data_IF_240825049304
#
_entry.id   IF_240825049304
#
_cell.length_a   1.000
_cell.length_b   1.000
_cell.length_c   1.000
_cell.angle_alpha   90.00
_cell.angle_beta   90.00
_cell.angle_gamma   90.00
#
_symmetry.space_group_name_H-M   'P 1'
#
loop_
_entity.id
_entity.type
_entity.pdbx_description
1 polymer ?
#
# COMPACT_ATOMS: atom_id res chain seq x y z
N UNK A 1 21.75 10.67 -9.98
CA UNK A 1 21.53 11.00 -8.71
C UNK A 1 22.59 12.08 -8.07
N UNK A 2 22.56 12.89 -7.31
CA UNK A 2 23.72 13.56 -7.14
C UNK A 2 24.43 12.95 -6.12
N UNK A 3 26.35 13.65 -6.21
CA UNK A 3 27.02 12.71 -5.56
C UNK A 3 27.28 12.77 -3.65
N UNK A 4 25.81 13.47 -3.54
CA UNK A 4 25.88 13.57 -1.61
C UNK A 4 24.69 12.70 -1.65
N UNK A 5 24.09 11.16 -2.19
CA UNK A 5 23.33 10.24 -2.34
C UNK A 5 24.29 9.46 -2.52
N UNK A 6 25.52 9.25 -2.44
CA UNK A 6 26.09 7.77 -2.59
C UNK A 6 26.32 7.00 -1.56
N UNK A 7 26.09 7.62 -0.28
CA UNK A 7 26.22 6.86 0.76
C UNK A 7 24.60 5.62 1.08
N UNK A 8 23.42 6.07 0.25
CA UNK A 8 22.40 5.67 -0.08
C UNK A 8 22.44 4.37 -0.89
N UNK A 9 23.56 4.99 -2.51
CA UNK A 9 23.63 4.18 -3.53
C UNK A 9 24.19 2.79 -2.89
N UNK A 10 25.62 3.20 -2.16
CA UNK A 10 26.02 2.32 -1.79
C UNK A 10 25.38 1.20 -0.97
N UNK A 11 24.54 1.53 0.23
CA UNK A 11 23.89 0.93 1.18
C UNK A 11 22.85 -0.10 0.15
N UNK A 12 22.03 0.45 -0.73
CA UNK A 12 21.30 -0.27 -1.87
C UNK A 12 21.69 -1.68 -2.31
N UNK A 13 23.19 -1.25 -2.89
CA UNK A 13 23.88 -2.48 -3.62
C UNK A 13 24.22 -3.07 -2.52
N UNK A 14 25.07 -2.77 -1.39
CA UNK A 14 25.14 -3.84 -0.34
C UNK A 14 24.03 -4.59 -0.13
N UNK A 15 23.10 -4.18 -0.12
CA UNK A 15 21.69 -5.41 0.29
C UNK A 15 21.52 -6.46 -0.56
N UNK A 16 22.28 -6.01 -2.10
CA UNK A 16 22.25 -7.46 -3.13
C UNK A 16 23.39 -7.93 -2.70
N UNK A 17 24.99 -7.33 -2.31
CA UNK A 17 26.22 -8.58 -2.37
C UNK A 17 26.01 -8.93 -0.68
N UNK A 18 25.27 -8.99 -0.12
CA UNK A 18 25.40 -9.55 1.23
C UNK A 18 24.11 -10.62 0.91
N UNK A 19 23.12 -10.68 -0.21
CA UNK A 19 22.50 -11.53 0.11
C UNK A 19 20.64 -11.01 0.19
N UNK A 20 20.65 -9.93 0.88
CA UNK A 20 19.40 -9.82 1.39
C UNK A 20 18.39 -8.90 0.71
N UNK A 21 18.76 -8.78 -0.53
CA UNK A 21 18.00 -8.44 -1.43
C UNK A 21 17.93 -8.97 -3.09
N UNK A 22 17.00 -9.40 -3.53
CA UNK A 22 17.25 -10.28 -4.94
C UNK A 22 16.35 -8.88 -6.27
N UNK A 23 15.75 -8.18 -6.03
CA UNK A 23 14.90 -7.90 -6.97
C UNK A 23 14.07 -5.99 -6.58
N UNK A 24 15.11 -4.97 -6.27
CA UNK A 24 14.06 -4.39 -5.98
C UNK A 24 14.22 -2.80 -6.28
N UNK A 25 13.36 -1.96 -6.47
CA UNK A 25 13.71 -0.41 -6.66
C UNK A 25 13.76 0.68 -4.96
N UNK A 26 14.18 1.74 -5.58
CA UNK A 26 14.47 2.56 -4.63
C UNK A 26 14.07 4.54 -5.50
N UNK A 27 13.32 4.93 -4.79
CA UNK A 27 13.22 6.37 -5.17
C UNK A 27 13.24 7.73 -4.20
N UNK A 28 14.07 8.31 -4.09
CA UNK A 28 13.46 9.58 -2.91
C UNK A 28 13.79 10.81 -3.73
N UNK A 29 12.72 12.13 -3.82
CA UNK A 29 12.32 13.10 -3.89
C UNK A 29 12.71 13.84 -2.27
N UNK A 30 13.48 15.09 -2.72
CA UNK A 30 13.76 15.88 -1.56
C UNK A 30 13.78 17.30 -2.10
N UNK A 31 13.02 18.36 -1.53
CA UNK A 31 12.75 19.68 -1.95
C UNK A 31 12.30 19.59 -3.23
N UNK A 32 11.00 18.96 -3.87
CA UNK A 32 10.50 18.77 -4.71
C UNK A 32 11.39 17.82 -6.31
N UNK A 33 11.90 17.74 -5.65
CA UNK A 33 12.96 17.30 -7.16
C UNK A 33 13.75 15.64 -6.83
N UNK A 34 13.38 14.39 -7.91
CA UNK A 34 14.09 13.48 -7.31
C UNK A 34 15.40 13.26 -7.37
N UNK A 35 16.02 12.78 -6.09
CA UNK A 35 17.62 12.99 -6.04
C UNK A 35 17.98 10.97 -5.62
N UNK A 36 17.22 10.42 -6.08
CA UNK A 36 17.27 9.03 -6.01
C UNK A 36 17.00 8.13 -6.73
N UNK A 37 17.62 7.46 -7.72
CA UNK A 37 16.73 6.13 -8.26
C UNK A 37 17.14 5.52 -8.48
N UNK A 38 17.28 4.33 -7.86
CA UNK A 38 17.78 3.05 -7.97
C UNK A 38 17.12 1.48 -8.30
N UNK A 39 17.33 1.05 -9.28
CA UNK A 39 17.05 -0.25 -9.24
C UNK A 39 17.67 -1.27 -9.33
N UNK A 40 17.63 -2.27 -8.94
CA UNK A 40 18.84 -3.72 -8.80
C UNK A 40 17.90 -5.11 -8.84
N UNK A 41 18.82 -6.04 -8.88
CA UNK A 41 18.52 -7.35 -9.13
C UNK A 41 17.55 -8.10 -10.48
N UNK A 42 17.22 -9.10 -9.80
CA UNK A 42 15.86 -9.54 -11.17
C UNK A 42 14.27 -9.66 -10.78
N UNK A 43 13.78 -9.93 -11.67
CA UNK A 43 12.20 -9.91 -11.69
C UNK A 43 11.74 -11.23 -11.56
N UNK A 44 12.80 -12.20 -11.94
CA UNK A 44 12.40 -13.53 -11.26
C UNK A 44 12.19 -13.84 -9.47
N UNK A 45 11.51 -15.02 -9.50
CA UNK A 45 11.12 -15.75 -7.66
C UNK A 45 12.84 -16.64 -7.80
N UNK A 46 13.23 -16.28 -7.04
CA UNK A 46 14.18 -16.85 -6.75
C UNK A 46 14.30 -17.65 -5.36
N UNK A 47 14.84 -18.72 -4.61
CA UNK A 47 15.26 -19.45 -3.57
C UNK A 47 15.58 -18.86 -2.76
N UNK A 48 15.21 -19.14 -1.32
CA UNK A 48 15.95 -18.35 -0.12
C UNK A 48 17.26 -18.69 -0.19
N UNK A 49 17.91 -17.87 0.61
CA UNK A 49 19.40 -18.13 0.27
C UNK A 49 20.31 -17.81 -1.15
N UNK A 50 19.60 -17.48 -2.02
CA UNK A 50 20.14 -17.06 -3.51
C UNK A 50 20.93 -15.13 -3.15
N UNK A 51 22.37 -15.54 -3.60
CA UNK A 51 22.42 -14.07 -3.87
C UNK A 51 22.41 -13.84 -5.39
N UNK A 52 21.78 -12.49 -5.36
CA UNK A 52 21.82 -12.36 -7.02
C UNK A 52 22.10 -10.37 -6.99
N UNK A 53 22.71 -10.64 -8.41
CA UNK A 53 23.86 -9.35 -8.76
C UNK A 53 22.85 -8.32 -8.57
N UNK A 54 23.20 -6.90 -7.99
CA UNK A 54 22.62 -5.58 -8.68
C UNK A 54 22.08 -5.50 -9.91
N UNK A 55 23.34 -5.56 -10.92
CA UNK A 55 23.27 -5.75 -12.00
C UNK A 55 24.08 -6.93 -13.16
N UNK A 56 23.03 -6.90 -14.00
CA UNK A 56 23.82 -8.29 -14.80
C UNK A 56 22.78 -9.24 -14.39
N UNK A 57 21.82 -9.29 -13.94
CA UNK A 57 21.23 -10.40 -13.39
C UNK A 57 20.15 -10.99 -14.99
N UNK A 58 19.74 -12.10 -14.87
CA UNK A 58 18.77 -12.75 -16.36
C UNK A 58 17.74 -12.23 -15.55
N UNK A 59 16.49 -11.60 -16.26
CA UNK A 59 15.65 -11.18 -16.27
C UNK A 59 15.46 -9.47 -15.24
N UNK A 60 16.63 -8.76 -15.48
CA UNK A 60 17.25 -7.55 -14.75
C UNK A 60 16.19 -6.65 -14.81
N UNK A 61 15.57 -6.19 -13.40
CA UNK A 61 14.78 -5.32 -12.49
C UNK A 61 15.14 -4.17 -13.51
N UNK A 62 14.01 -3.60 -13.93
CA UNK A 62 14.22 -2.22 -14.67
C UNK A 62 13.17 -1.13 -14.20
N UNK A 63 13.24 0.03 -14.47
CA UNK A 63 12.78 1.76 -13.66
C UNK A 63 10.94 1.23 -13.90
N UNK A 64 10.19 0.78 -15.23
CA UNK A 64 9.28 0.51 -14.77
C UNK A 64 8.52 -1.00 -14.30
N UNK A 65 9.68 -1.92 -13.67
CA UNK A 65 9.07 -3.45 -13.17
C UNK A 65 8.71 -2.85 -11.87
N UNK A 66 6.79 -3.40 -12.49
CA UNK A 66 5.85 -3.42 -11.32
C UNK A 66 6.51 -4.53 -10.20
N UNK A 67 5.78 -4.53 -8.91
CA UNK A 67 5.56 -5.37 -7.98
C UNK A 67 5.14 -5.06 -6.89
N UNK A 68 4.25 -5.90 -6.56
CA UNK A 68 3.20 -5.96 -5.67
C UNK A 68 3.66 -5.29 -4.18
N UNK A 69 3.21 -4.39 -3.56
CA UNK A 69 3.85 -3.46 -2.34
C UNK A 69 2.83 -4.06 -1.40
N UNK A 70 1.73 -4.51 -1.51
CA UNK A 70 1.15 -4.84 -0.24
C UNK A 70 0.17 -3.54 0.72
N UNK A 71 0.41 -3.56 1.49
CA UNK A 71 -0.11 -2.47 2.58
C UNK A 71 -0.18 -1.12 1.86
N UNK A 72 1.34 -1.10 1.79
CA UNK A 72 1.56 0.38 1.30
C UNK A 72 0.61 0.85 -0.20
N UNK A 73 0.44 -0.10 -0.41
CA UNK A 73 -0.83 0.63 -1.59
C UNK A 73 -1.98 0.77 -0.91
N UNK A 74 -2.55 0.98 0.45
CA UNK A 74 -3.90 1.15 1.00
C UNK A 74 -4.00 3.22 1.05
N UNK A 75 -2.92 3.79 1.01
CA UNK A 75 -3.00 4.99 0.83
C UNK A 75 -3.54 5.36 -0.36
N UNK A 76 -2.99 4.61 -1.81
CA UNK A 76 -3.49 4.58 -2.93
C UNK A 76 -5.23 5.00 -3.00
N UNK A 77 -6.04 3.45 -2.46
CA UNK A 77 -7.11 3.49 -3.11
C UNK A 77 -7.82 4.46 -2.04
N UNK A 78 -7.40 4.84 -0.71
CA UNK A 78 -7.89 5.61 0.02
C UNK A 78 -8.05 7.09 -0.81
N UNK A 79 -6.89 7.96 -1.59
CA UNK A 79 -6.82 9.16 -2.15
C UNK A 79 -7.45 8.79 -3.11
N UNK A 80 -8.37 7.52 -3.71
CA UNK A 80 -9.05 7.50 -4.98
C UNK A 80 -10.89 7.83 -4.00
N UNK A 81 -11.10 7.39 -2.68
CA UNK A 81 -11.87 8.13 -2.09
C UNK A 81 -12.09 9.80 -1.66
N UNK A 82 -10.60 10.23 -1.23
CA UNK A 82 -10.76 11.27 -1.02
C UNK A 82 -10.32 12.19 -2.07
N UNK A 83 -10.27 11.95 -3.29
CA UNK A 83 -10.60 13.35 -4.40
C UNK A 83 -12.22 13.26 -4.42
N UNK A 84 -13.03 12.39 -4.34
CA UNK A 84 -14.31 12.61 -4.08
C UNK A 84 -14.85 13.16 -3.20
N UNK A 85 -14.15 13.09 -1.92
CA UNK A 85 -14.57 14.02 -1.07
C UNK A 85 -14.36 15.63 -1.18
N UNK A 86 -12.94 15.81 -2.18
CA UNK A 86 -12.45 16.68 -2.15
C UNK A 86 -13.53 17.48 -3.08
N UNK A 87 -13.96 16.43 -4.22
CA UNK A 87 -15.30 16.85 -5.33
C UNK A 87 -16.46 17.01 -4.80
N UNK A 88 -16.55 17.54 -3.54
CA UNK A 88 -17.85 17.26 -2.87
C UNK A 88 -18.84 16.38 -2.89
N UNK A 89 -18.11 14.92 -3.11
CA UNK A 89 -19.50 13.98 -3.77
C UNK A 89 -19.74 13.09 -2.35
N UNK A 90 -18.56 12.56 -1.92
CA UNK A 90 -18.82 12.10 0.20
C UNK A 90 -18.41 12.92 0.62
N UNK A 91 -19.05 12.98 1.66
CA UNK A 91 -19.18 13.61 3.27
C UNK A 91 -18.11 12.28 4.14
N UNK A 92 -16.90 12.88 4.47
CA UNK A 92 -16.17 11.96 5.79
C UNK A 92 -17.08 11.56 6.54
N UNK A 93 -17.64 11.88 7.35
CA UNK A 93 -18.53 12.26 8.75
C UNK A 93 -20.19 11.34 8.60
N UNK A 94 -20.61 11.52 7.01
CA UNK A 94 -21.87 10.76 6.25
C UNK A 94 -21.58 9.36 6.76
N UNK A 95 -22.92 8.69 7.48
CA UNK A 95 -22.93 7.16 7.27
C UNK A 95 -22.13 6.56 5.83
N UNK A 96 -21.36 5.13 5.78
CA UNK A 96 -21.21 4.59 5.04
C UNK A 96 -22.90 4.19 4.05
N UNK A 97 -23.64 3.74 4.71
CA UNK A 97 -24.82 3.58 4.16
C UNK A 97 -25.80 4.61 3.54
N UNK A 98 -25.62 6.01 3.14
CA UNK A 98 -25.90 6.70 2.45
C UNK A 98 -25.26 6.61 1.15
N UNK A 99 -23.89 6.14 0.86
CA UNK A 99 -23.58 5.76 -0.24
C UNK A 99 -23.57 4.40 -0.63
N UNK A 100 -23.49 3.39 0.10
CA UNK A 100 -23.71 2.44 0.54
C UNK A 100 -24.79 1.59 0.67
N UNK A 101 -26.31 1.61 0.03
CA UNK A 101 -27.88 1.17 0.68
C UNK A 101 -27.15 -0.52 1.16
N UNK A 102 -27.67 -0.58 1.90
CA UNK A 102 -27.84 -2.49 3.07
C UNK A 102 -26.54 -2.69 3.26
N UNK A 103 -25.12 -1.34 3.53
CA UNK A 103 -24.58 -1.33 4.33
C UNK A 103 -25.51 -1.45 5.91
N UNK A 104 -25.03 -2.69 7.18
CA UNK A 104 -25.24 -2.62 8.15
C UNK A 104 -25.06 -1.84 9.41
N UNK A 105 -23.54 -2.25 9.18
CA UNK A 105 -22.36 -1.13 10.23
C UNK A 105 -22.44 0.20 10.60
N UNK A 106 -22.83 0.70 11.60
CA UNK A 106 -23.26 2.43 11.87
C UNK A 106 -22.10 2.98 11.95
N UNK A 107 -21.11 2.78 10.54
CA UNK A 107 -19.89 3.15 10.58
C UNK A 107 -20.09 4.38 9.71
N UNK A 108 -19.39 5.51 9.60
CA UNK A 108 -18.78 6.72 8.95
C UNK A 108 -17.83 6.17 7.70
N UNK A 109 -17.65 7.39 7.00
CA UNK A 109 -16.63 7.36 5.55
C UNK A 109 -15.37 7.34 6.65
N UNK A 110 -15.14 8.25 7.66
CA UNK A 110 -14.20 8.70 8.18
C UNK A 110 -13.30 7.65 8.99
N UNK A 111 -14.38 6.78 9.77
CA UNK A 111 -14.26 5.66 10.64
C UNK A 111 -13.91 4.49 9.66
N UNK A 112 -14.57 4.49 8.26
CA UNK A 112 -14.12 3.15 7.63
C UNK A 112 -12.06 3.94 7.05
N UNK A 113 -11.96 4.92 7.16
CA UNK A 113 -10.58 5.71 6.28
C UNK A 113 -9.60 5.58 7.49
N UNK A 114 -9.92 5.25 8.61
CA UNK A 114 -9.33 5.36 9.84
C UNK A 114 -9.14 3.93 10.56
N UNK A 115 -9.47 2.69 9.93
CA UNK A 115 -9.28 1.33 10.16
C UNK A 115 -10.26 1.42 11.79
N UNK A 116 -11.31 2.08 12.05
CA UNK A 116 -12.23 1.95 13.44
C UNK A 116 -13.43 1.84 13.19
N UNK A 117 -13.70 1.57 11.77
CA UNK A 117 -15.06 0.34 11.53
C UNK A 117 -15.99 -0.56 12.36
N UNK A 118 -14.80 -1.53 12.96
CA UNK A 118 -15.00 -2.39 13.46
C UNK A 118 -15.06 -3.65 12.39
N UNK A 119 -14.58 -3.88 11.22
CA UNK A 119 -14.79 -4.78 10.19
C UNK A 119 -13.52 -5.03 9.61
N UNK A 120 -12.85 -5.65 10.57
CA UNK A 120 -11.49 -6.04 10.35
C UNK A 120 -11.24 -7.02 9.28
N UNK A 121 -11.88 -7.97 9.12
CA UNK A 121 -12.11 -9.30 8.85
C UNK A 121 -13.29 -9.79 8.09
N UNK A 122 -13.23 -10.12 6.91
CA UNK A 122 -14.50 -11.24 6.09
C UNK A 122 -15.30 -11.78 7.33
N UNK A 123 -16.69 -11.60 7.13
CA UNK A 123 -17.36 -12.28 8.36
C UNK A 123 -17.90 -13.55 7.88
N UNK A 124 -17.78 -14.62 6.36
CA UNK A 124 -17.61 -15.71 5.99
C UNK A 124 -16.53 -16.13 5.70
N UNK A 125 -15.91 -17.21 5.89
CA UNK A 125 -14.85 -18.06 5.31
C UNK A 125 -15.45 -18.30 3.97
N UNK A 126 -14.45 -17.86 2.95
CA UNK A 126 -14.39 -17.85 1.86
C UNK A 126 -13.36 -18.74 1.23
N UNK A 127 -13.22 -19.69 0.26
CA UNK A 127 -12.13 -20.59 -0.69
C UNK A 127 -11.12 -18.90 -1.38
N UNK A 128 -9.99 -19.93 -1.18
CA UNK A 128 -9.01 -18.60 -2.25
C UNK A 128 -9.52 -18.12 -3.10
N UNK A 129 -10.61 -18.84 -4.50
CA UNK A 129 -10.79 -18.04 -5.70
C UNK A 129 -12.05 -17.30 -4.81
N UNK A 130 -12.08 -17.19 -4.39
CA UNK A 130 -12.94 -15.61 -3.71
C UNK A 130 -12.39 -14.52 -3.92
N UNK A 131 -11.06 -14.50 -4.03
CA UNK A 131 -10.37 -13.17 -3.92
C UNK A 131 -11.00 -12.71 -5.82
N UNK A 132 -11.20 -12.57 -6.36
CA UNK A 132 -11.42 -12.63 -7.68
C UNK A 132 -12.79 -11.74 -7.55
N UNK A 133 -13.84 -12.64 -6.57
CA UNK A 133 -15.37 -12.31 -6.73
C UNK A 133 -15.12 -10.79 -5.69
N UNK A 134 -15.11 -9.94 -6.34
CA UNK A 134 -15.45 -8.34 -5.95
C UNK A 134 -16.93 -8.42 -4.94
N UNK A 135 -18.37 -8.79 -5.49
CA UNK A 135 -19.42 -8.70 -5.66
C UNK A 135 -20.06 -9.47 -4.47
N UNK A 136 -19.21 -10.66 -4.18
CA UNK A 136 -19.43 -11.71 -3.44
C UNK A 136 -19.02 -10.80 -1.90
N UNK A 137 -17.79 -10.84 -2.10
CA UNK A 137 -16.88 -9.67 -0.92
C UNK A 137 -17.37 -8.77 -0.23
N UNK A 138 -18.26 -8.11 -0.83
CA UNK A 138 -18.66 -6.32 -1.09
C UNK A 138 -19.85 -6.85 -0.13
N UNK A 139 -20.91 -7.91 -0.90
CA UNK A 139 -21.70 -8.49 -0.09
C UNK A 139 -21.55 -9.05 0.90
N UNK A 140 -20.88 -10.14 1.25
CA UNK A 140 -20.51 -10.30 3.12
C UNK A 140 -19.98 -8.93 3.76
N UNK A 141 -19.52 -8.05 3.72
CA UNK A 141 -18.75 -6.41 4.23
C UNK A 141 -20.33 -6.33 4.50
N UNK A 142 -21.57 -5.86 3.49
CA UNK A 142 -22.49 -4.86 3.77
C UNK A 142 -23.53 -5.61 4.61
N UNK A 143 -23.67 -7.00 4.73
CA UNK A 143 -24.19 -8.14 5.46
C UNK A 143 -23.51 -7.79 7.19
N UNK A 144 -22.35 -7.32 7.43
CA UNK A 144 -21.79 -7.50 8.41
C UNK A 144 -21.72 -6.79 9.46
N UNK A 145 -22.02 -7.31 11.00
CA UNK A 145 -22.01 -6.54 11.68
C UNK A 145 -20.77 -6.47 12.50
N UNK A 146 -20.73 -5.05 13.15
CA UNK A 146 -19.18 -4.49 13.48
C UNK A 146 -19.05 -5.63 14.94
N UNK A 147 -17.67 -6.11 14.89
CA UNK A 147 -17.13 -6.60 16.32
C UNK A 147 -17.00 -5.60 16.80
N UNK A 148 -16.98 -4.66 17.51
CA UNK A 148 -17.39 -3.42 17.96
C UNK A 148 -17.82 -2.32 17.94
N UNK A 149 -18.51 -1.32 18.47
CA UNK A 149 -19.00 -0.22 17.96
C UNK A 149 -17.90 1.07 17.20
N UNK A 150 -18.20 1.30 16.01
CA UNK A 150 -17.53 1.90 15.21
C UNK A 150 -17.02 3.38 15.94
N UNK A 151 -15.56 3.26 15.69
CA UNK A 151 -14.49 4.56 16.13
C UNK A 151 -14.22 4.65 17.66
N UNK A 152 -14.69 2.93 18.20
CA UNK A 152 -14.32 3.04 19.66
C UNK A 152 -12.70 2.44 19.78
N UNK A 153 -11.93 1.43 18.85
CA UNK A 153 -11.23 1.39 19.04
C UNK A 153 -10.61 1.10 17.32
N UNK A 154 -9.19 0.93 16.91
CA UNK A 154 -8.85 0.32 15.74
C UNK A 154 -8.49 -1.06 15.58
N UNK A 155 -8.59 -1.47 14.47
CA UNK A 155 -7.70 -2.36 13.53
C UNK A 155 -7.76 -2.20 12.60
N UNK A 156 -6.35 -2.88 12.19
CA UNK A 156 -5.63 -2.43 10.57
C UNK A 156 -6.71 -3.35 9.55
N UNK A 157 -7.39 -3.09 9.43
CA UNK A 157 -8.55 -3.67 8.18
C UNK A 157 -7.66 -4.38 6.99
N UNK A 158 -6.80 -5.32 7.44
CA UNK A 158 -5.92 -5.79 5.71
C UNK A 158 -6.23 -5.82 4.97
N UNK A 159 -7.32 -6.92 5.08
CA UNK A 159 -7.61 -6.94 3.42
C UNK A 159 -9.11 -6.35 3.65
N UNK A 160 -10.28 -5.94 4.07
CA UNK A 160 -11.54 -5.69 4.29
C UNK A 160 -11.58 -4.02 3.64
N UNK A 161 -10.41 -3.53 4.23
CA UNK A 161 -9.99 -1.89 3.38
C UNK A 161 -10.32 -1.69 2.28
N UNK A 162 -9.85 -2.21 1.22
CA UNK A 162 -9.93 -2.34 -0.35
C UNK A 162 -10.84 -2.60 -0.47
N UNK A 163 -12.03 -3.32 -0.10
CA UNK A 163 -13.38 -3.63 -0.59
C UNK A 163 -14.43 -2.19 -0.11
N UNK A 164 -14.20 -2.37 1.28
CA UNK A 164 -14.36 -0.96 1.99
C UNK A 164 -14.98 0.31 1.33
N UNK A 165 -13.42 0.72 1.45
CA UNK A 165 -12.85 1.96 0.34
C UNK A 165 -13.34 1.91 -1.23
N UNK A 166 -13.06 1.50 -1.74
CA UNK A 166 -12.94 0.52 -3.39
C UNK A 166 -14.43 0.38 -3.80
N UNK A 167 -15.68 0.04 -2.85
CA UNK A 167 -16.66 0.29 -3.18
C UNK A 167 -17.30 1.29 -2.93
N UNK A 168 -17.30 2.28 -2.10
CA UNK A 168 -17.54 3.63 -1.77
C UNK A 168 -17.05 4.53 -3.02
N UNK A 169 -15.91 3.94 -3.40
CA UNK A 169 -15.14 4.26 -5.07
C UNK A 169 -16.55 4.12 -5.98
N UNK A 170 -16.40 2.86 -6.42
CA UNK A 170 -17.34 2.57 -7.34
C UNK A 170 -18.90 2.53 -7.51
N UNK A 171 -19.15 2.92 -6.33
CA UNK A 171 -20.73 3.48 -5.81
C UNK A 171 -21.23 4.79 -6.26
N UNK A 172 -20.03 5.65 -5.40
CA UNK A 172 -20.01 6.89 -6.02
C UNK A 172 -19.91 7.30 -7.22
N UNK A 173 -18.37 6.91 -8.26
CA UNK A 173 -18.36 7.03 -9.61
C UNK A 173 -18.78 6.42 -10.63
N UNK A 174 -19.35 5.45 -10.02
CA UNK A 174 -19.92 3.98 -11.33
C UNK A 174 -18.48 3.10 -11.57
N UNK A 175 -17.49 3.90 -11.75
CA UNK A 175 -15.93 2.82 -12.56
C UNK A 175 -15.37 2.01 -11.13
N UNK A 176 -15.28 0.68 -11.72
CA UNK A 176 -14.13 0.04 -10.81
C UNK A 176 -12.76 1.24 -10.19
N UNK A 177 -12.41 0.33 -8.95
CA UNK A 177 -11.18 1.44 -8.30
C UNK A 177 -10.50 1.44 -8.97
N UNK A 178 -9.49 0.56 -9.68
CA UNK A 178 -8.59 0.19 -10.66
C UNK A 178 -8.61 1.13 -11.71
N UNK A 179 -9.85 1.39 -12.46
CA UNK A 179 -10.48 2.15 -13.83
C UNK A 179 -9.96 3.36 -13.54
N UNK A 180 -10.41 3.92 -11.99
CA UNK A 180 -10.80 5.51 -11.48
C UNK A 180 -9.71 6.06 -11.13
N UNK A 181 -8.35 5.16 -10.36
CA UNK A 181 -7.39 4.90 -10.38
C UNK A 181 -6.16 5.41 -11.50
N UNK A 182 -6.92 4.92 -12.48
CA UNK A 182 -5.55 5.12 -13.34
C UNK A 182 -6.12 6.23 -14.83
N UNK A 183 -7.65 6.87 -14.08
CA UNK A 183 -7.91 7.94 -15.31
C UNK A 183 -7.97 8.85 -14.62
N UNK A 184 -8.22 9.17 -13.10
CA UNK A 184 -8.17 9.94 -12.40
C UNK A 184 -6.78 10.30 -11.12
N UNK A 185 -6.02 9.75 -11.02
CA UNK A 185 -4.77 10.03 -10.10
C UNK A 185 -3.55 9.67 -11.27
N UNK A 186 -3.93 8.48 -11.48
CA UNK A 186 -1.89 7.64 -11.84
C UNK A 186 -1.81 8.47 -13.61
N UNK A 187 -2.77 8.43 -14.30
CA UNK A 187 -2.54 9.24 -15.58
C UNK A 187 -2.18 10.76 -15.76
N UNK A 188 -2.99 11.35 -15.05
CA UNK A 188 -2.63 13.02 -14.50
C UNK A 188 -1.51 13.62 -14.42
N UNK A 189 -0.74 12.47 -13.08
CA UNK A 189 -0.24 12.71 -12.11
C UNK A 189 1.20 11.95 -13.19
N UNK A 190 0.80 10.97 -13.79
CA UNK A 190 2.09 10.20 -14.62
C UNK A 190 2.70 9.07 -13.59
N UNK A 191 1.70 8.33 -12.61
CA UNK A 191 1.92 7.16 -12.20
C UNK A 191 2.41 5.74 -12.17
N UNK A 192 3.62 5.34 -12.15
CA UNK A 192 3.28 3.65 -12.69
C UNK A 192 3.45 3.13 -11.62
N UNK A 193 1.73 2.80 -11.14
CA UNK A 193 1.07 1.95 -10.08
C UNK A 193 -0.46 1.76 -10.75
N UNK A 194 -0.66 0.38 -10.31
CA UNK A 194 -2.32 -0.03 -10.88
C UNK A 194 -3.09 -1.30 -9.89
N UNK A 195 -3.91 -1.01 -9.55
CA UNK A 195 -4.82 -2.08 -9.26
C UNK A 195 -5.66 -2.64 -10.24
N UNK A 196 -5.79 -4.46 -10.42
CA UNK A 196 -6.28 -5.00 -11.29
C UNK A 196 -5.45 -4.77 -13.07
N UNK A 197 -4.29 -5.84 -13.22
CA UNK A 197 -3.54 -5.41 -13.75
C UNK A 197 -4.01 -5.83 -15.26
N UNK A 198 -3.91 -5.47 -16.69
CA UNK A 198 -3.68 -5.76 -17.77
C UNK A 198 -2.69 -6.67 -17.93
N UNK A 199 -2.72 -7.48 -19.30
CA UNK A 199 -2.00 -8.30 -19.69
C UNK A 199 -0.52 -7.48 -20.17
N UNK A 200 -0.72 -6.51 -20.29
CA UNK A 200 0.07 -5.49 -20.57
C UNK A 200 1.63 -5.57 -19.63
N UNK A 201 0.98 -5.03 -18.54
CA UNK A 201 1.67 -5.01 -17.39
C UNK A 201 1.89 -5.98 -16.56
N UNK A 202 1.29 -7.18 -16.47
CA UNK A 202 1.61 -8.33 -16.09
C UNK A 202 2.91 -8.83 -16.84
N UNK A 203 3.20 -8.59 -18.10
CA UNK A 203 4.70 -8.54 -18.65
C UNK A 203 5.42 -8.23 -17.95
N UNK A 204 5.60 -7.24 -17.20
CA UNK A 204 6.66 -6.22 -16.22
C UNK A 204 6.39 -6.24 -14.98
N UNK A 205 6.31 -7.64 -14.31
CA UNK A 205 5.71 -7.48 -13.37
C UNK A 205 6.95 -8.16 -12.42
N UNK A 206 7.61 -8.29 -11.52
CA UNK A 206 8.58 -9.36 -10.36
C UNK A 206 7.34 -10.04 -10.02
N UNK A 207 7.97 -11.11 -9.78
CA UNK A 207 7.64 -12.22 -8.96
C UNK A 207 8.01 -12.47 -7.62
N UNK A 208 7.01 -12.29 -6.63
CA UNK A 208 7.62 -12.14 -5.10
C UNK A 208 8.16 -13.62 -4.84
N UNK A 209 9.31 -13.68 -3.87
CA UNK A 209 10.13 -14.47 -3.28
C UNK A 209 9.99 -14.51 -1.53
N UNK A 210 10.44 -15.56 -0.98
CA UNK A 210 10.54 -15.62 0.01
C UNK A 210 12.19 -15.11 1.09
N UNK A 211 12.46 -14.42 1.92
CA UNK A 211 13.55 -14.19 1.92
C UNK A 211 13.64 -15.67 3.28
N UNK A 212 13.12 -16.09 3.81
CA UNK A 212 12.35 -17.17 4.87
C UNK A 212 11.24 -18.23 4.59
N UNK A 213 12.37 -19.28 4.22
CA UNK A 213 11.10 -20.48 4.20
C UNK A 213 10.11 -20.33 5.32
N UNK A 214 9.70 -19.90 6.29
CA UNK A 214 9.18 -19.89 7.62
C UNK A 214 8.64 -18.26 7.51
N UNK A 215 8.85 -17.58 7.04
CA UNK A 215 8.30 -16.13 6.88
C UNK A 215 5.81 -15.87 6.29
N UNK A 216 6.01 -17.16 5.72
CA UNK A 216 4.29 -17.44 5.79
C UNK A 216 3.68 -17.83 6.91
N UNK A 217 4.61 -18.94 7.64
CA UNK A 217 4.07 -19.23 8.71
C UNK A 217 4.21 -18.48 10.39
N UNK A 218 5.26 -17.50 10.35
CA UNK A 218 5.67 -16.19 11.09
C UNK A 218 4.77 -15.01 11.02
N UNK A 219 3.88 -14.96 9.91
CA UNK A 219 3.01 -13.83 9.68
C UNK A 219 1.53 -14.79 10.09
N UNK A 220 1.12 -15.84 10.31
CA UNK A 220 0.03 -16.49 10.39
C UNK A 220 -0.61 -15.85 11.35
N UNK A 221 -0.32 -16.05 12.26
CA UNK A 221 -1.36 -15.57 13.88
C UNK A 221 -1.65 -16.66 14.27
N UNK A 222 -1.91 -16.80 15.93
CA UNK A 222 -3.00 -18.13 16.36
C UNK A 222 -3.96 -18.72 15.84
N UNK A 223 -4.05 -19.98 15.48
CA UNK A 223 -5.73 -20.07 14.99
C UNK A 223 -6.92 -19.73 15.53
N UNK A 224 -8.12 -18.53 14.66
CA UNK A 224 -8.97 -18.20 15.31
C UNK A 224 -8.93 -16.68 16.01
N UNK A 225 -7.67 -16.73 16.38
CA UNK A 225 -7.35 -14.95 16.26
C UNK A 225 -7.52 -13.81 15.47
N UNK A 226 -7.69 -12.53 15.59
CA UNK A 226 -7.96 -11.60 15.16
C UNK A 226 -7.16 -11.42 13.39
N UNK A 227 -5.85 -11.53 14.38
CA UNK A 227 -5.00 -11.64 13.15
C UNK A 227 -5.16 -13.03 11.78
N UNK A 228 -5.07 -14.18 12.35
CA UNK A 228 -5.29 -15.13 11.40
C UNK A 228 -6.82 -14.85 10.46
N UNK A 229 -7.93 -14.54 11.18
CA UNK A 229 -8.93 -14.06 10.45
C UNK A 229 -8.76 -12.93 9.53
N UNK A 230 -8.33 -11.72 9.60
CA UNK A 230 -7.95 -10.76 8.98
C UNK A 230 -6.84 -11.05 8.08
N UNK A 231 -6.21 -11.48 8.05
CA UNK A 231 -4.78 -12.28 7.24
C UNK A 231 -5.53 -13.43 6.21
N UNK A 232 -6.26 -14.21 6.63
CA UNK A 232 -6.18 -15.69 5.56
C UNK A 232 -7.15 -15.75 5.51
N UNK A 233 -8.47 -14.48 4.84
CA UNK A 233 -9.68 -14.97 5.27
C UNK A 233 -9.76 -13.88 3.62
N UNK A 234 -10.24 -14.31 2.63
CA UNK A 234 -9.91 -14.99 1.67
C UNK A 234 -8.07 -15.60 1.80
N UNK A 235 -8.17 -17.10 1.79
CA UNK A 235 -6.61 -17.44 1.97
C UNK A 235 -5.80 -17.17 0.86
N UNK A 236 -4.58 -16.94 0.88
CA UNK A 236 -3.35 -16.97 -0.20
C UNK A 236 -2.63 -15.99 -0.61
N UNK A 237 -3.26 -15.04 0.44
CA UNK A 237 -2.25 -13.41 0.45
C UNK A 237 -0.95 -13.21 0.73
N UNK A 238 -0.32 -14.95 1.68
CA UNK A 238 0.82 -14.91 1.99
C UNK A 238 1.63 -15.77 1.29
N UNK A 239 0.84 -16.47 -0.03
CA UNK A 239 1.02 -17.46 -1.20
C UNK A 239 1.57 -16.84 -2.15
N UNK A 240 3.33 -17.19 -2.30
CA UNK A 240 4.00 -16.73 -3.68
C UNK A 240 3.11 -17.38 -4.35
N UNK A 241 3.22 -18.43 -4.98
CA UNK A 241 2.44 -18.98 -5.62
C UNK A 241 0.88 -18.44 -6.31
N UNK A 242 -0.07 -18.18 -5.15
CA UNK A 242 -1.19 -17.27 -5.32
C UNK A 242 -0.72 -15.62 -5.87
N UNK A 243 0.00 -14.89 -5.00
CA UNK A 243 0.56 -13.65 -5.32
C UNK A 243 1.14 -13.08 -6.41
N UNK A 244 1.78 -14.60 -7.51
CA UNK A 244 2.54 -14.39 -8.18
C UNK A 244 1.41 -14.33 -9.40
N UNK A 245 0.25 -15.34 -8.54
CA UNK A 245 -0.54 -15.80 -10.26
C UNK A 245 -1.15 -14.51 -11.20
N UNK A 246 -1.74 -14.90 -12.43
CA UNK A 246 -2.30 -14.51 -13.04
C UNK A 246 -3.80 -13.90 -12.42
N UNK A 247 -4.32 -14.83 -11.55
CA UNK A 247 -5.68 -14.37 -10.71
C UNK A 247 -5.28 -13.17 -9.73
N UNK A 248 -4.34 -13.41 -9.16
CA UNK A 248 -3.65 -12.56 -8.21
C UNK A 248 -3.86 -11.05 -8.81
N UNK A 249 -2.92 -10.55 -9.92
CA UNK A 249 -2.29 -9.72 -10.80
C UNK A 249 -3.72 -8.75 -11.07
N UNK A 250 -4.34 -9.58 -11.48
CA UNK A 250 -5.93 -9.40 -12.48
C UNK A 250 -7.30 -8.89 -11.54
N UNK A 251 -6.79 -9.18 -10.37
CA UNK A 251 -8.30 -8.95 -9.51
C UNK A 251 -7.53 -7.58 -8.93
N UNK A 252 -8.72 -6.57 -8.48
CA UNK A 252 -8.26 -5.58 -7.83
C UNK A 252 -8.80 -6.16 -6.52
N UNK A 253 -8.03 -6.00 -5.78
CA UNK A 253 -7.59 -6.20 -4.00
C UNK A 253 -7.03 -4.70 -3.26
N UNK A 254 -7.28 -3.89 -3.53
CA UNK A 254 -6.90 -2.73 -3.36
C UNK A 254 -6.09 -2.37 -1.90
N UNK A 255 -6.14 -3.33 -0.91
CA UNK A 255 -5.85 -3.48 0.62
C UNK A 255 -4.45 -4.19 0.56
N UNK A 256 -4.49 -5.28 -0.60
CA UNK A 256 -2.93 -5.87 -0.27
C UNK A 256 -2.54 -5.88 -1.81
N UNK A 257 -3.04 -5.24 -2.96
CA UNK A 257 -2.23 -5.98 -4.48
C UNK A 257 -2.21 -4.88 -5.43
N UNK A 258 -1.69 -3.80 -4.90
CA UNK A 258 -1.39 -2.35 -5.39
C UNK A 258 0.09 -3.11 -6.10
N UNK A 259 0.65 -3.02 -7.44
CA UNK A 259 1.19 -3.12 -8.04
C UNK A 259 1.73 -1.83 -8.58
N UNK A 260 3.47 -1.46 -8.24
CA UNK A 260 3.96 -0.38 -8.18
C UNK A 260 5.59 -0.13 -9.04
N UNK A 261 5.77 0.57 -9.79
CA UNK A 261 7.23 1.31 -9.11
C UNK A 261 7.44 2.29 -7.65
N UNK A 262 8.97 2.29 -7.25
CA UNK A 262 9.25 3.09 -6.09
C UNK A 262 9.39 4.39 -7.01
N UNK A 263 8.66 4.65 -7.79
CA UNK A 263 9.40 6.11 -8.45
C UNK A 263 7.68 6.42 -8.47
N UNK A 264 6.74 6.04 -9.01
CA UNK A 264 5.61 6.14 -9.05
C UNK A 264 4.77 6.63 -7.53
N UNK A 265 5.62 5.51 -6.67
CA UNK A 265 4.85 6.24 -5.18
C UNK A 265 5.63 6.77 -4.60
N UNK A 266 7.10 7.33 -4.64
CA UNK A 266 7.61 8.70 -4.58
C UNK A 266 6.91 9.79 -4.88
N UNK A 267 6.67 9.73 -5.79
CA UNK A 267 6.25 10.65 -6.68
C UNK A 267 4.65 11.14 -6.52
N UNK A 268 3.69 10.04 -6.11
CA UNK A 268 2.96 10.29 -5.51
C UNK A 268 2.66 11.25 -4.34
N UNK A 269 3.41 10.45 -3.29
CA UNK A 269 3.99 12.07 -2.11
C UNK A 269 4.38 12.78 -2.25
N UNK A 270 5.35 13.26 -3.64
CA UNK A 270 6.01 14.54 -3.68
C UNK A 270 4.69 15.20 -4.32
N UNK A 271 3.73 15.12 -5.12
CA UNK A 271 2.55 15.79 -5.12
C UNK A 271 1.65 16.00 -4.29
N UNK A 272 1.52 14.96 -3.08
CA UNK A 272 0.82 15.27 -1.73
C UNK A 272 1.82 16.50 -1.14
N UNK A 273 3.16 15.94 -0.87
CA UNK A 273 3.95 17.14 0.14
C UNK A 273 4.06 18.21 -0.75
N UNK A 274 3.54 18.42 -2.17
CA UNK A 274 3.35 19.89 -2.41
C UNK A 274 1.63 20.47 -2.90
N UNK A 275 1.28 19.89 -1.82
CA UNK A 275 -0.01 20.46 -1.17
C UNK A 275 -1.78 20.27 -2.47
N UNK A 276 -0.68 18.81 -2.86
CA UNK A 276 -1.81 18.45 -4.23
C UNK A 276 -1.88 18.60 -5.50
N UNK A 277 -0.53 18.84 -5.71
CA UNK A 277 0.07 19.23 -6.82
C UNK A 277 1.75 19.27 -7.52
N UNK A 278 1.07 18.22 -8.42
CA UNK A 278 2.56 17.73 -8.84
C UNK A 278 2.58 17.99 -10.65
N UNK A 279 3.74 18.65 -10.76
CA UNK A 279 4.18 19.02 -12.30
C UNK A 279 3.54 20.47 -12.98
N UNK A 280 2.65 20.96 -11.95
CA UNK A 280 1.63 21.97 -12.37
C UNK A 280 -0.03 21.61 -12.61
N UNK A 281 -0.03 20.32 -12.27
CA UNK A 281 -1.09 19.20 -12.40
C UNK A 281 -1.72 19.13 -11.03
N UNK A 282 -2.73 20.26 -10.14
CA UNK A 282 -3.77 20.08 -9.08
C UNK A 282 -4.83 18.96 -9.29
N UNK A 283 -4.38 17.52 -8.15
CA UNK A 283 -5.45 16.84 -8.04
C UNK A 283 -6.32 16.91 -6.71
N UNK A 284 -5.38 17.54 -5.51
CA UNK A 284 -6.71 17.61 -4.42
C UNK A 284 -6.26 19.05 -4.19
N UNK A 285 -7.36 19.77 -3.22
CA UNK A 285 -6.95 20.68 -2.66
C UNK A 285 -5.97 21.06 -1.49
N UNK A 286 -5.07 22.19 -1.37
CA UNK A 286 -4.75 21.55 0.27
C UNK A 286 -5.42 21.64 1.69
N UNK A 287 -6.44 22.10 1.41
CA UNK A 287 -7.01 21.87 2.66
C UNK A 287 -7.82 20.33 2.81
N UNK A 288 -7.72 19.95 1.66
CA UNK A 288 -7.50 18.37 2.10
C UNK A 288 -6.37 16.88 1.80
N UNK A 289 -5.42 17.78 1.40
CA UNK A 289 -4.22 17.48 1.93
C UNK A 289 -3.99 17.07 3.22
N UNK A 290 -4.27 18.49 3.80
CA UNK A 290 -4.14 19.14 5.53
C UNK A 290 -5.09 18.12 6.64
N UNK A 291 -5.89 17.83 5.59
CA UNK A 291 -6.82 17.12 6.32
C UNK A 291 -6.86 15.45 6.44
N UNK A 292 -6.33 15.15 5.12
CA UNK A 292 -5.80 14.00 5.36
C UNK A 292 -4.74 13.24 5.72
N UNK A 293 -3.90 14.48 6.18
CA UNK A 293 -2.41 13.72 6.72
C UNK A 293 -2.74 14.30 8.54
N UNK A 294 -3.61 15.27 8.75
CA UNK A 294 -3.66 15.21 9.87
C UNK A 294 -3.84 13.83 11.07
N UNK A 295 -3.68 13.35 11.76
CA UNK A 295 -4.24 12.20 12.87
C UNK A 295 -5.47 12.61 13.33
N UNK A 296 -6.32 11.50 12.69
CA UNK A 296 -7.72 11.24 13.22
C UNK A 296 -8.28 10.28 14.54
N UNK A 297 -7.20 9.41 14.96
CA UNK A 297 -7.14 8.24 15.51
C UNK A 297 -5.83 7.74 16.25
N UNK A 298 -6.03 7.90 17.46
CA UNK A 298 -4.45 7.74 18.28
C UNK A 298 -4.87 6.88 19.27
N UNK A 299 -4.03 5.56 19.86
CA UNK A 299 -4.55 4.22 20.40
C UNK A 299 -4.20 3.18 19.55
N UNK A 300 -4.47 2.20 20.63
CA UNK A 300 -4.29 0.77 20.62
C UNK A 300 -4.69 0.36 18.80
N UNK A 301 -4.29 -0.16 18.44
CA UNK A 301 -4.47 -0.92 17.01
C UNK A 301 -4.18 -2.35 17.83
N UNK A 302 -5.63 -3.58 17.20
CA UNK A 302 -5.68 -4.35 17.80
C UNK A 302 -5.24 -5.22 16.71
N UNK A 303 -5.20 -5.35 15.65
CA UNK A 303 -4.45 -5.80 14.66
C UNK A 303 -2.54 -5.87 14.79
N UNK A 304 -2.88 -4.79 15.09
CA UNK A 304 -0.80 -4.64 14.90
C UNK A 304 -0.58 -4.71 16.43
N UNK A 305 -1.22 -4.83 17.18
CA UNK A 305 -1.04 -4.88 18.90
C UNK A 305 0.09 -4.09 19.34
N UNK A 306 0.30 -2.81 18.84
CA UNK A 306 0.76 -1.54 19.37
C UNK A 306 -0.38 -0.33 19.00
N UNK A 307 0.26 0.81 20.23
CA UNK A 307 -0.18 2.05 19.52
C UNK A 307 0.30 2.66 18.23
N UNK A 308 -0.86 2.96 17.47
CA UNK A 308 -0.59 3.41 16.08
C UNK A 308 -1.71 5.41 16.25
N UNK A 309 -1.54 5.92 15.16
CA UNK A 309 -2.36 6.89 14.91
C UNK A 309 -2.16 6.88 13.33
N UNK A 310 -3.41 6.79 13.36
CA UNK A 310 -4.13 6.87 11.99
C UNK A 310 -4.62 8.37 11.62
N UNK A 311 -4.27 8.64 10.36
CA UNK A 311 -4.72 9.85 9.04
C UNK A 311 -5.81 8.72 8.39
N UNK A 312 -6.30 9.65 7.38
CA UNK A 312 -7.01 9.10 6.46
C UNK A 312 -6.74 8.27 5.47
N UNK A 313 -6.29 7.29 5.86
CA UNK A 313 -5.38 5.66 4.83
C UNK A 313 -4.22 5.74 4.92
N UNK A 314 -3.43 6.49 6.05
CA UNK A 314 -1.94 6.60 5.87
C UNK A 314 -1.51 5.92 7.72
N UNK A 315 -0.77 5.66 8.24
CA UNK A 315 0.10 5.94 9.24
C UNK A 315 0.60 7.20 9.72
N UNK A 316 0.69 7.87 10.71
CA UNK A 316 1.12 8.97 11.11
C UNK A 316 2.32 8.61 12.28
N UNK A 317 3.72 8.64 11.70
CA UNK A 317 4.79 8.46 12.82
C UNK A 317 5.18 9.37 14.03
N UNK A 318 6.14 9.07 14.71
CA UNK A 318 6.16 9.99 16.13
C UNK A 318 7.24 11.51 15.40
N UNK A 319 8.04 11.03 14.13
CA UNK A 319 9.00 11.88 13.26
C UNK A 319 8.37 12.74 12.67
N UNK A 320 6.83 12.71 12.34
CA UNK A 320 6.40 13.49 12.01
C UNK A 320 6.13 12.77 10.21
N UNK A 321 6.76 12.36 9.77
CA UNK A 321 6.26 11.20 8.72
C UNK A 321 4.75 10.69 8.57
N UNK A 322 4.34 10.46 7.78
CA UNK A 322 3.58 9.99 7.40
C UNK A 322 3.28 9.14 5.76
N UNK A 323 2.64 7.90 5.97
CA UNK A 323 2.78 6.85 4.96
C UNK A 323 2.02 5.35 5.14
N UNK A 324 2.73 4.01 4.72
CA UNK A 324 2.30 3.29 4.88
C UNK A 324 3.52 1.94 4.62
N UNK A 325 4.11 1.01 5.53
CA UNK A 325 4.61 0.11 4.92
C UNK A 325 3.87 -1.09 4.68
N UNK A 326 4.47 -2.05 3.59
CA UNK A 326 3.90 -3.60 3.61
C UNK A 326 4.35 -4.42 3.88
N UNK A 327 3.74 -5.53 4.36
CA UNK A 327 4.20 -6.76 4.89
C UNK A 327 5.12 -7.43 3.83
N UNK A 328 6.30 -8.00 4.37
CA UNK A 328 7.54 -8.16 3.05
C UNK A 328 8.29 -7.10 2.66
N UNK A 329 8.36 -5.60 3.35
CA UNK A 329 9.65 -4.84 3.55
C UNK A 329 9.18 -3.81 2.37
N UNK A 330 8.06 -4.02 1.55
CA UNK A 330 7.66 -2.30 1.00
C UNK A 330 7.19 -1.15 1.78
N UNK A 331 7.93 -0.16 1.22
CA UNK A 331 7.29 0.90 2.07
C UNK A 331 7.63 2.40 1.35
N UNK A 332 6.76 2.76 1.40
CA UNK A 332 6.47 4.60 1.02
C UNK A 332 5.83 5.39 1.76
N UNK A 333 6.14 6.80 2.36
CA UNK A 333 6.14 8.20 2.92
C UNK A 333 6.69 9.26 2.33
N UNK A 334 6.06 9.94 3.44
CA UNK A 334 6.41 11.32 3.04
C UNK A 334 6.81 11.93 3.97
N UNK A 335 7.96 12.98 4.68
CA UNK A 335 8.90 13.41 5.90
C UNK A 335 8.73 15.00 5.48
N UNK A 336 7.84 15.82 5.92
CA UNK A 336 7.69 16.75 5.73
C UNK A 336 8.23 17.56 6.33
N UNK A 337 9.29 17.54 7.34
CA UNK A 337 9.71 17.99 8.23
C UNK A 337 11.03 18.21 7.52
N UNK A 338 11.24 17.52 7.07
CA UNK A 338 13.12 17.29 6.19
C UNK A 338 12.81 16.88 4.70
N UNK A 339 11.21 17.01 4.03
CA UNK A 339 11.20 17.93 2.91
C UNK A 339 11.35 16.92 2.29
N UNK A 340 11.51 15.16 2.30
CA UNK A 340 11.46 14.58 1.73
C UNK A 340 10.27 13.15 1.11
N UNK A 341 10.28 12.84 -0.13
CA UNK A 341 9.42 11.32 -0.25
C UNK A 341 10.72 10.29 -0.07
N UNK A 342 9.88 9.06 0.08
CA UNK A 342 10.69 7.14 0.51
C UNK A 342 9.76 6.94 -0.53
N UNK A 343 10.53 5.59 -1.35
CA UNK A 343 9.67 4.73 -1.22
C UNK A 343 10.79 3.57 -2.09
N UNK A 344 10.58 2.70 -0.95
CA UNK A 344 11.22 1.31 -1.48
C UNK A 344 10.15 0.27 -2.23
N UNK A 345 10.62 -0.37 -3.03
CA UNK A 345 9.46 -1.46 -3.82
C UNK A 345 10.61 -2.76 -3.76
N UNK A 346 10.24 -4.01 -3.50
CA UNK A 346 10.82 -5.28 -3.28
C UNK A 346 10.22 -6.51 -3.82
N UNK A 347 10.70 -7.33 -4.24
CA UNK A 347 10.26 -8.77 -5.02
C UNK A 347 10.63 -9.80 -3.35
N UNK A 348 11.74 -9.17 -3.09
CA UNK A 348 12.23 -10.39 -1.37
C UNK A 348 11.64 -10.24 -0.57
N UNK A 349 10.01 -10.88 0.29
CA UNK A 349 9.59 -10.78 1.32
C UNK A 349 10.38 -11.11 2.70
N UNK A 350 10.49 -9.96 3.18
CA UNK A 350 11.05 -10.17 4.57
C UNK A 350 10.57 -8.74 6.03
N UNK A 351 11.56 -8.27 6.64
CA UNK A 351 11.07 -7.78 7.69
C UNK A 351 11.82 -6.18 6.69
N UNK A 352 11.28 -5.01 7.89
CA UNK A 352 11.65 -3.92 7.30
C UNK A 352 13.43 -3.47 7.79
N UNK A 353 14.13 -3.92 8.21
CA UNK A 353 15.65 -3.54 8.59
C UNK A 353 15.98 -3.31 7.08
N UNK A 354 15.88 -3.63 5.96
CA UNK A 354 16.63 -2.80 5.07
C UNK A 354 15.92 -1.34 4.71
N UNK A 355 14.77 -1.25 4.89
CA UNK A 355 14.28 -0.03 4.86
C UNK A 355 15.01 1.03 5.95
N UNK A 356 15.32 0.71 7.56
CA UNK A 356 15.28 1.43 8.11
C UNK A 356 17.14 1.61 7.67
N UNK A 357 18.26 0.66 7.30
CA UNK A 357 19.52 1.02 7.03
C UNK A 357 19.18 2.29 5.61
N UNK A 358 18.62 2.07 4.44
CA UNK A 358 18.28 2.92 3.79
C UNK A 358 17.88 4.20 4.23
N UNK A 359 17.20 4.42 5.14
CA UNK A 359 16.96 5.52 5.43
C UNK A 359 17.55 6.39 6.43
N UNK A 360 18.93 5.82 7.60
CA UNK A 360 19.81 6.30 8.33
C UNK A 360 20.73 6.58 6.90
N UNK A 361 20.83 5.89 5.71
CA UNK A 361 21.87 6.83 5.36
C UNK A 361 21.63 7.40 4.60
N UNK A 362 19.84 7.41 3.93
CA UNK A 362 19.74 8.89 3.34
C UNK A 362 19.55 9.84 4.49
N UNK A 363 19.60 9.64 5.85
CA UNK A 363 19.56 11.36 6.99
C UNK A 363 20.88 11.40 7.00
N UNK A 364 21.80 10.76 6.74
CA UNK A 364 23.45 10.76 7.07
C UNK A 364 23.57 11.95 5.64
N UNK A 365 22.95 12.29 4.35
CA UNK A 365 23.06 12.81 3.16
C UNK A 365 21.93 14.03 3.30
N UNK A 366 21.02 14.22 4.12
CA UNK A 366 19.97 15.46 4.24
C UNK A 366 21.01 16.68 5.54
#
# INVERSE_FOLDING_TARGET
>A
MHARFTPVRDCFHDLFTTGRETGASLSVWHDGVPVVKLVGGTTAAVPPGTVVPAAGADRPWRPDTLVDVYSAGKPVVALCLLLLVDRGRVDLDAPVSAYWPGFRAPATVRQVLTHTAGLPAFPVPRPAAAIADWDLLCADLAAAEPEWTPGAVAAEHAWTYGHLVGELVRRVDGRPVGRFLAEEIAGPWRLDLAFGLGEADRRRCADLSYADPAWPDAMRGEPGSLRARALDNPPGGRDVAMVNSDLWRAAELPAVNLHATAAGLARLYAGLLAGGTLDGVRLFSPELVTEATRVQYSGPDLLLDRPVDWTLGMQWEPDGSWGMGGIGGSSAWADPERGYTFAYATARLADHDRVEELVEALHSCL
#
